data_IF_249235833636
#
_entry.id   IF_249235833636
#
_cell.length_a   1.000
_cell.length_b   1.000
_cell.length_c   1.000
_cell.angle_alpha   90.00
_cell.angle_beta   90.00
_cell.angle_gamma   90.00
#
_symmetry.space_group_name_H-M   'P 1'
#
loop_
_entity.id
_entity.type
_entity.pdbx_description
1 polymer ?
#
# COMPACT_ATOMS: atom_id res chain seq x y z
N UNK A 1 17.99 -60.65 -91.76
CA UNK A 1 18.04 -61.25 -90.39
C UNK A 1 17.38 -60.43 -89.25
N UNK A 2 16.17 -61.19 -88.61
CA UNK A 2 15.33 -60.53 -87.50
C UNK A 2 16.46 -60.47 -86.24
N UNK A 3 16.08 -59.49 -85.71
CA UNK A 3 17.11 -59.33 -84.05
C UNK A 3 16.41 -59.98 -83.18
N UNK A 4 16.71 -60.73 -82.47
CA UNK A 4 16.01 -61.67 -81.39
C UNK A 4 16.31 -60.62 -80.06
N UNK A 5 14.97 -61.50 -79.14
CA UNK A 5 14.51 -60.67 -77.63
C UNK A 5 15.88 -61.29 -76.83
N UNK A 6 16.92 -62.01 -77.16
CA UNK A 6 17.56 -62.34 -76.17
C UNK A 6 19.30 -61.65 -76.56
N UNK A 7 18.73 -61.19 -77.87
CA UNK A 7 20.26 -60.27 -78.27
C UNK A 7 20.19 -58.95 -77.37
N UNK A 8 18.88 -58.31 -77.00
CA UNK A 8 18.43 -57.54 -76.62
C UNK A 8 18.84 -57.28 -75.41
N UNK A 9 18.48 -58.54 -74.57
CA UNK A 9 18.18 -58.85 -73.58
C UNK A 9 20.39 -59.01 -73.07
N UNK A 10 21.27 -59.59 -73.97
CA UNK A 10 22.36 -58.95 -73.73
C UNK A 10 23.46 -58.21 -73.46
N UNK A 11 22.87 -57.05 -74.69
CA UNK A 11 23.22 -55.55 -74.94
C UNK A 11 22.33 -55.08 -73.57
N UNK A 12 21.46 -55.10 -73.51
CA UNK A 12 20.39 -54.35 -72.05
C UNK A 12 21.83 -54.91 -70.56
N UNK A 13 22.03 -55.86 -70.11
CA UNK A 13 22.69 -56.96 -69.42
C UNK A 13 24.22 -55.99 -69.27
N UNK A 14 24.59 -56.15 -70.73
CA UNK A 14 26.09 -55.13 -70.76
C UNK A 14 26.06 -54.07 -70.32
N UNK A 15 25.46 -53.45 -70.71
CA UNK A 15 25.27 -51.67 -70.61
C UNK A 15 24.74 -51.54 -69.07
N UNK A 16 24.14 -52.32 -68.52
CA UNK A 16 23.89 -52.34 -67.39
C UNK A 16 25.09 -52.69 -66.42
N UNK A 17 25.89 -53.83 -66.90
CA UNK A 17 27.23 -54.08 -65.87
C UNK A 17 28.46 -53.41 -66.13
N UNK A 18 28.24 -52.31 -67.38
CA UNK A 18 29.01 -51.40 -67.64
C UNK A 18 28.96 -49.88 -66.96
N UNK A 19 27.81 -49.91 -66.26
CA UNK A 19 27.09 -49.05 -65.37
C UNK A 19 26.34 -47.78 -66.36
N UNK A 20 26.11 -48.20 -67.50
CA UNK A 20 25.62 -47.56 -68.54
C UNK A 20 23.99 -47.89 -68.45
N UNK A 21 22.92 -46.33 -68.27
CA UNK A 21 21.76 -46.89 -68.40
C UNK A 21 20.97 -47.87 -69.66
N UNK A 22 20.67 -48.96 -69.67
CA UNK A 22 20.28 -49.57 -70.89
C UNK A 22 18.66 -48.97 -71.63
N UNK A 23 18.96 -47.87 -72.19
CA UNK A 23 17.76 -46.87 -72.96
C UNK A 23 17.97 -47.88 -74.45
N UNK A 24 16.45 -47.65 -74.40
CA UNK A 24 16.61 -47.82 -76.29
C UNK A 24 16.75 -47.63 -76.81
N UNK A 25 17.43 -46.28 -77.25
CA UNK A 25 18.42 -45.58 -78.08
C UNK A 25 19.79 -46.51 -77.87
N UNK A 26 20.12 -46.41 -76.62
CA UNK A 26 21.56 -47.15 -76.50
C UNK A 26 21.62 -48.48 -77.20
N UNK A 27 20.69 -49.42 -76.72
CA UNK A 27 20.27 -50.53 -76.93
C UNK A 27 20.25 -51.05 -78.52
N UNK A 28 19.78 -50.03 -79.56
CA UNK A 28 19.95 -49.98 -80.38
C UNK A 28 20.96 -49.45 -81.70
N UNK A 29 21.54 -48.15 -80.90
CA UNK A 29 22.92 -48.24 -81.37
C UNK A 29 23.71 -49.26 -81.42
N UNK A 30 24.48 -49.93 -79.92
CA UNK A 30 24.87 -50.94 -80.45
C UNK A 30 24.75 -52.33 -81.16
N UNK A 31 23.07 -52.77 -80.85
CA UNK A 31 22.53 -53.61 -82.16
C UNK A 31 22.96 -53.11 -83.42
N UNK A 32 22.81 -52.16 -83.80
CA UNK A 32 22.69 -51.41 -85.50
C UNK A 32 21.66 -51.26 -86.04
N UNK A 33 20.43 -52.11 -85.93
CA UNK A 33 19.89 -52.61 -86.93
C UNK A 33 18.31 -52.42 -85.39
N UNK A 34 17.01 -52.35 -86.23
CA UNK A 34 15.68 -53.19 -85.37
C UNK A 34 15.09 -52.35 -85.15
N UNK A 35 13.27 -52.72 -85.04
CA UNK A 35 12.42 -51.56 -84.95
C UNK A 35 12.53 -51.14 -83.24
N UNK A 36 12.31 -49.47 -83.05
CA UNK A 36 12.03 -49.56 -81.63
C UNK A 36 10.55 -50.12 -80.52
N UNK A 37 9.86 -50.14 -81.89
CA UNK A 37 9.05 -51.14 -80.92
C UNK A 37 9.15 -52.54 -79.95
N UNK A 38 10.20 -53.49 -81.10
CA UNK A 38 10.33 -54.75 -80.55
C UNK A 38 11.55 -54.38 -79.54
N UNK A 39 12.15 -53.56 -79.78
CA UNK A 39 13.09 -52.97 -78.66
C UNK A 39 12.37 -53.11 -77.05
N UNK A 40 11.42 -51.80 -77.27
CA UNK A 40 10.84 -51.43 -76.06
C UNK A 40 10.26 -52.74 -75.46
N UNK A 41 9.46 -53.76 -76.36
CA UNK A 41 8.55 -54.73 -75.70
C UNK A 41 9.87 -55.83 -74.93
N UNK A 42 10.42 -56.31 -75.84
CA UNK A 42 11.89 -57.02 -74.86
C UNK A 42 12.24 -55.78 -73.43
N UNK A 43 12.69 -54.61 -73.88
CA UNK A 43 13.70 -54.35 -72.64
C UNK A 43 12.48 -53.58 -71.15
N UNK A 44 11.25 -53.91 -71.43
CA UNK A 44 10.40 -53.56 -70.93
C UNK A 44 10.11 -55.09 -70.04
N UNK A 45 10.39 -56.23 -70.50
CA UNK A 45 10.42 -57.72 -70.05
C UNK A 45 11.58 -58.00 -69.22
N UNK A 46 13.04 -57.35 -69.59
CA UNK A 46 13.96 -57.36 -68.88
C UNK A 46 14.54 -56.53 -67.85
N UNK A 47 13.51 -55.84 -67.81
CA UNK A 47 13.16 -54.21 -66.64
C UNK A 47 12.24 -54.90 -65.59
N UNK A 48 11.63 -56.22 -65.95
CA UNK A 48 10.68 -56.60 -64.55
C UNK A 48 11.39 -57.80 -64.52
N UNK A 49 12.27 -58.90 -65.05
CA UNK A 49 13.36 -59.53 -64.96
C UNK A 49 14.18 -59.19 -63.58
N UNK A 50 14.92 -57.82 -63.94
CA UNK A 50 15.94 -57.31 -62.94
C UNK A 50 15.23 -56.77 -61.81
N UNK A 51 14.22 -56.36 -61.74
CA UNK A 51 13.27 -55.92 -60.71
C UNK A 51 13.28 -57.74 -59.81
N UNK A 52 12.49 -58.30 -60.28
CA UNK A 52 12.40 -59.51 -59.59
C UNK A 52 13.35 -60.36 -59.22
N UNK A 53 15.02 -60.15 -59.95
CA UNK A 53 15.92 -60.55 -59.35
C UNK A 53 16.43 -59.59 -57.83
N UNK A 54 16.24 -58.60 -57.85
CA UNK A 54 16.60 -57.51 -57.03
C UNK A 54 15.88 -57.33 -55.94
N UNK A 55 14.78 -58.29 -55.52
CA UNK A 55 13.62 -58.30 -54.25
C UNK A 55 14.84 -59.58 -53.29
N UNK A 56 15.58 -58.58 -52.32
CA UNK A 56 16.01 -59.04 -51.26
C UNK A 56 14.91 -59.30 -50.47
N UNK A 57 14.96 -60.93 -50.67
CA UNK A 57 14.03 -62.13 -49.84
C UNK A 57 14.46 -61.41 -47.81
N UNK A 58 13.75 -60.56 -47.27
CA UNK A 58 13.72 -60.80 -45.98
C UNK A 58 13.44 -61.87 -45.33
N UNK A 59 14.53 -62.67 -44.47
CA UNK A 59 13.77 -63.55 -43.94
C UNK A 59 13.61 -63.13 -42.47
N UNK A 60 12.38 -63.69 -41.73
CA UNK A 60 12.23 -63.25 -40.52
C UNK A 60 13.46 -63.59 -39.88
N UNK A 61 14.12 -62.63 -39.11
CA UNK A 61 14.43 -63.34 -37.74
C UNK A 61 14.21 -64.71 -37.12
N UNK A 62 14.96 -65.28 -36.71
CA UNK A 62 15.02 -66.47 -36.16
C UNK A 62 14.23 -66.26 -34.27
N UNK A 63 12.86 -67.35 -33.55
CA UNK A 63 11.86 -67.05 -32.87
C UNK A 63 13.44 -66.82 -31.56
N UNK A 64 14.06 -67.35 -31.21
CA UNK A 64 15.24 -67.24 -30.36
C UNK A 64 15.61 -65.59 -30.55
N UNK A 65 15.69 -64.93 -31.22
CA UNK A 65 16.49 -63.57 -30.74
C UNK A 65 15.12 -63.06 -31.17
N UNK A 66 14.10 -63.17 -31.78
CA UNK A 66 12.94 -62.50 -31.16
C UNK A 66 12.84 -62.57 -29.33
N UNK A 67 12.75 -63.44 -28.93
CA UNK A 67 12.86 -64.21 -27.31
C UNK A 67 13.59 -63.46 -26.67
N UNK A 68 14.94 -63.42 -27.05
CA UNK A 68 16.03 -62.64 -26.25
C UNK A 68 15.77 -61.07 -26.13
N UNK A 69 15.01 -60.57 -27.39
CA UNK A 69 15.23 -58.99 -27.72
C UNK A 69 13.78 -58.58 -27.09
N UNK A 70 12.69 -59.81 -26.89
CA UNK A 70 11.53 -59.53 -25.64
C UNK A 70 11.83 -59.38 -24.66
N UNK A 71 12.69 -60.28 -23.28
CA UNK A 71 13.29 -60.10 -22.55
C UNK A 71 14.13 -59.20 -22.30
N UNK A 72 15.04 -58.45 -23.11
CA UNK A 72 16.22 -57.17 -22.64
C UNK A 72 15.29 -56.09 -22.86
N UNK A 73 14.27 -55.79 -23.63
CA UNK A 73 13.62 -55.01 -23.57
C UNK A 73 12.27 -54.97 -22.38
N UNK A 74 12.20 -55.72 -21.86
CA UNK A 74 11.14 -55.81 -20.60
C UNK A 74 12.18 -55.55 -19.57
N UNK A 75 13.66 -55.83 -19.46
CA UNK A 75 14.66 -55.81 -18.29
C UNK A 75 14.71 -54.11 -18.77
N UNK A 76 14.89 -53.71 -19.51
CA UNK A 76 15.12 -52.39 -19.43
C UNK A 76 14.26 -51.18 -19.49
N UNK A 77 12.64 -51.41 -20.25
CA UNK A 77 11.32 -51.26 -19.27
C UNK A 77 11.31 -50.68 -17.98
N UNK A 78 11.24 -52.18 -17.08
CA UNK A 78 11.48 -52.11 -16.18
C UNK A 78 12.54 -50.76 -15.45
N UNK A 79 13.50 -51.17 -15.45
CA UNK A 79 14.33 -50.14 -15.12
C UNK A 79 14.25 -48.93 -15.15
N UNK A 80 13.88 -48.38 -16.55
CA UNK A 80 13.58 -47.10 -17.19
C UNK A 80 12.16 -46.34 -16.21
N UNK A 81 11.36 -47.70 -15.79
CA UNK A 81 9.72 -47.28 -14.93
C UNK A 81 10.52 -47.03 -13.66
N UNK A 82 11.18 -47.85 -13.10
CA UNK A 82 11.94 -47.69 -11.61
C UNK A 82 12.19 -46.36 -11.49
N UNK A 83 13.15 -45.71 -12.38
CA UNK A 83 13.93 -44.68 -12.33
C UNK A 83 12.97 -43.37 -12.25
N UNK A 84 11.90 -43.12 -13.84
CA UNK A 84 10.78 -42.52 -13.61
C UNK A 84 9.87 -42.55 -12.29
N UNK A 85 9.80 -43.80 -11.67
CA UNK A 85 8.90 -43.29 -10.51
C UNK A 85 9.08 -42.72 -9.42
N UNK A 86 10.78 -43.32 -9.28
CA UNK A 86 11.56 -42.17 -8.18
C UNK A 86 11.78 -41.11 -8.35
N UNK A 87 11.92 -40.67 -9.57
CA UNK A 87 12.32 -39.03 -10.18
C UNK A 87 10.61 -38.35 -9.61
N UNK A 88 9.57 -39.08 -10.12
CA UNK A 88 8.16 -38.74 -9.73
C UNK A 88 8.11 -38.52 -8.19
N UNK A 89 8.56 -39.37 -7.27
CA UNK A 89 8.26 -39.28 -5.98
C UNK A 89 8.83 -38.49 -5.31
N UNK A 90 10.38 -38.51 -5.65
CA UNK A 90 11.33 -37.11 -5.11
C UNK A 90 10.82 -36.01 -5.63
N UNK A 91 9.98 -35.77 -6.83
CA UNK A 91 9.32 -34.34 -7.23
C UNK A 91 7.88 -34.23 -6.38
N UNK A 92 7.28 -35.30 -5.85
CA UNK A 92 6.43 -34.93 -4.67
C UNK A 92 6.52 -34.58 -3.59
N UNK A 93 7.69 -35.24 -3.42
CA UNK A 93 7.76 -34.86 -1.85
C UNK A 93 8.87 -33.36 -1.63
N UNK A 94 9.68 -32.87 -2.79
CA UNK A 94 10.03 -31.69 -2.57
C UNK A 94 8.64 -30.90 -2.49
N UNK A 95 7.97 -30.98 -3.51
CA UNK A 95 6.42 -29.62 -3.83
C UNK A 95 5.17 -30.11 -2.32
N UNK A 96 5.71 -31.41 -1.82
CA UNK A 96 4.83 -31.01 -0.61
C UNK A 96 5.47 -30.20 0.62
N UNK A 97 6.99 -30.51 0.63
CA UNK A 97 7.65 -29.52 1.24
C UNK A 97 7.85 -27.84 0.85
N UNK A 98 7.45 -27.93 -0.17
CA UNK A 98 7.85 -26.44 -0.71
C UNK A 98 5.55 -25.91 -0.41
N UNK A 99 4.96 -26.70 -0.29
CA UNK A 99 3.44 -26.43 -0.30
C UNK A 99 3.19 -25.88 1.80
N UNK A 100 4.38 -26.77 2.48
CA UNK A 100 4.19 -27.01 3.62
C UNK A 100 4.78 -25.50 4.08
N UNK A 101 6.22 -25.51 3.51
CA UNK A 101 6.85 -24.24 3.83
C UNK A 101 6.36 -23.18 3.56
N UNK A 102 5.36 -22.56 2.21
CA UNK A 102 4.41 -21.40 1.72
C UNK A 102 2.91 -21.50 2.61
N UNK A 103 2.82 -22.67 2.86
CA UNK A 103 1.43 -22.65 4.04
C UNK A 103 1.87 -22.12 5.79
N UNK A 104 3.35 -22.61 5.96
CA UNK A 104 3.87 -21.86 7.54
C UNK A 104 4.20 -20.49 6.85
N UNK A 105 4.50 -20.11 6.13
CA UNK A 105 4.71 -18.24 5.75
C UNK A 105 3.49 -17.28 5.95
N UNK A 106 2.98 -18.10 4.59
CA UNK A 106 1.17 -17.54 4.85
C UNK A 106 1.19 -17.17 5.68
N UNK A 107 0.71 -18.45 6.93
CA UNK A 107 0.81 -18.22 8.60
C UNK A 107 1.16 -17.22 9.24
N UNK A 108 2.80 -17.10 9.01
CA UNK A 108 3.50 -15.92 9.56
C UNK A 108 3.33 -14.73 8.84
N UNK A 109 2.89 -14.80 8.10
CA UNK A 109 2.54 -13.32 7.28
C UNK A 109 1.00 -12.52 7.67
N UNK A 110 0.29 -14.10 8.04
CA UNK A 110 -1.49 -13.49 8.70
C UNK A 110 -1.39 -12.86 10.19
N UNK A 111 -0.11 -13.46 10.94
CA UNK A 111 -0.06 -13.51 12.09
C UNK A 111 0.61 -12.04 12.72
N UNK A 112 1.44 -12.09 11.01
CA UNK A 112 1.74 -10.13 11.49
C UNK A 112 0.84 -9.65 11.20
N UNK A 113 0.37 -9.54 10.01
CA UNK A 113 -1.08 -8.89 9.66
C UNK A 113 -1.88 -8.27 10.86
N UNK A 114 -2.08 -9.38 11.44
CA UNK A 114 -3.01 -9.10 12.52
C UNK A 114 -2.18 -8.31 13.52
N UNK A 115 -0.95 -9.02 14.12
CA UNK A 115 -0.60 -7.81 14.99
C UNK A 115 0.11 -6.34 14.62
N UNK A 116 -0.43 -5.98 13.15
CA UNK A 116 -0.04 -4.86 12.86
C UNK A 116 -1.08 -3.71 12.95
N UNK A 117 -2.58 -4.71 12.60
CA UNK A 117 -3.59 -4.29 12.93
C UNK A 117 -4.10 -3.56 14.19
N UNK A 118 -3.79 -4.57 15.40
CA UNK A 118 -3.98 -4.76 16.41
C UNK A 118 -3.11 -3.08 16.87
N UNK A 119 -1.93 -3.21 16.48
CA UNK A 119 -1.00 -1.78 16.66
C UNK A 119 -1.65 -0.42 16.04
N UNK A 120 -2.06 -0.69 14.72
CA UNK A 120 -2.79 0.52 14.36
C UNK A 120 -4.21 1.11 14.86
N UNK A 121 -5.02 -0.29 15.92
CA UNK A 121 -6.40 -0.02 16.03
C UNK A 121 -5.86 0.90 17.72
N UNK A 122 -4.77 0.64 17.82
CA UNK A 122 -4.11 0.98 19.53
C UNK A 122 -3.98 2.37 19.05
N UNK A 123 -3.25 2.81 17.81
CA UNK A 123 -2.46 4.16 17.71
C UNK A 123 -3.44 4.90 17.17
N UNK A 124 -5.00 4.92 16.50
CA UNK A 124 -5.46 5.26 16.63
C UNK A 124 -6.32 6.05 17.34
N UNK A 125 -6.51 5.31 18.62
CA UNK A 125 -7.09 5.71 19.76
C UNK A 125 -6.45 6.43 20.59
N UNK A 126 -5.12 6.05 20.74
CA UNK A 126 -4.04 7.01 21.70
C UNK A 126 -4.06 8.59 20.84
N UNK A 127 -3.93 8.26 19.67
CA UNK A 127 -4.31 10.07 18.96
C UNK A 127 -5.89 10.57 19.41
N UNK A 128 -7.02 10.11 18.69
CA UNK A 128 -8.25 10.56 19.55
C UNK A 128 -8.12 10.88 20.57
N UNK A 129 -7.62 10.21 22.09
CA UNK A 129 -7.71 10.30 23.12
C UNK A 129 -6.91 11.65 23.15
N UNK A 130 -5.55 11.71 22.88
CA UNK A 130 -4.69 12.61 22.63
C UNK A 130 -5.42 14.26 22.01
N UNK A 131 -6.21 14.16 21.05
CA UNK A 131 -6.97 15.30 20.64
C UNK A 131 -8.02 15.64 21.20
N UNK A 132 -8.76 14.63 22.43
CA UNK A 132 -9.97 15.02 23.08
C UNK A 132 -9.28 15.70 24.67
N UNK A 133 -7.94 15.41 25.07
CA UNK A 133 -7.47 15.83 26.10
C UNK A 133 -7.45 17.65 25.33
N UNK A 134 -6.39 17.40 24.00
CA UNK A 134 -6.27 18.85 23.93
C UNK A 134 -7.09 19.54 23.26
N UNK A 135 -8.32 19.24 23.19
CA UNK A 135 -9.94 20.24 23.52
C UNK A 135 -9.98 20.82 24.63
N UNK A 136 -10.44 19.50 25.91
CA UNK A 136 -10.44 19.66 27.16
C UNK A 136 -9.39 20.84 27.76
N UNK A 137 -7.88 20.67 27.40
CA UNK A 137 -7.11 21.01 28.00
C UNK A 137 -7.41 23.02 27.02
N UNK A 138 -7.76 23.04 25.84
CA UNK A 138 -8.05 24.25 25.40
C UNK A 138 -9.14 24.90 26.20
N UNK A 139 -10.61 24.12 26.09
CA UNK A 139 -11.65 24.78 26.75
C UNK A 139 -11.36 25.02 28.18
N UNK A 140 -10.74 24.67 29.40
CA UNK A 140 -9.82 24.32 30.84
C UNK A 140 -9.13 26.20 30.62
N UNK A 141 -8.35 26.22 28.99
CA UNK A 141 -7.61 27.32 29.07
C UNK A 141 -8.05 28.62 28.94
N UNK A 142 -9.39 28.85 27.92
CA UNK A 142 -10.16 29.56 27.69
C UNK A 142 -10.95 29.77 28.92
N UNK A 143 -11.80 28.98 29.43
CA UNK A 143 -12.82 29.17 30.84
C UNK A 143 -11.88 30.41 31.66
N UNK A 144 -10.37 29.51 32.56
CA UNK A 144 -9.85 30.20 32.92
C UNK A 144 -9.46 31.61 32.67
N UNK A 145 -8.94 31.92 31.10
CA UNK A 145 -8.58 33.54 31.09
C UNK A 145 -10.08 34.49 30.96
N UNK A 146 -11.04 33.26 30.89
CA UNK A 146 -12.33 34.40 30.93
C UNK A 146 -12.56 34.79 32.74
N UNK A 147 -12.60 33.89 33.57
CA UNK A 147 -12.29 33.78 34.64
C UNK A 147 -11.36 35.42 35.35
N UNK A 148 -10.18 35.21 34.84
CA UNK A 148 -8.86 36.20 35.62
C UNK A 148 -9.89 37.12 34.93
N UNK A 149 -10.35 37.53 33.51
CA UNK A 149 -10.95 38.51 32.91
C UNK A 149 -11.29 38.85 34.00
N UNK A 150 -12.65 38.56 34.35
CA UNK A 150 -13.60 38.77 34.90
C UNK A 150 -13.50 39.66 36.28
N UNK A 151 -12.56 38.76 37.06
CA UNK A 151 -12.01 38.78 38.20
C UNK A 151 -11.62 40.11 38.55
N UNK A 152 -10.74 40.33 37.03
CA UNK A 152 -10.00 41.96 37.24
C UNK A 152 -11.02 42.89 37.04
N UNK A 153 -11.99 42.56 36.10
CA UNK A 153 -13.09 43.20 36.08
C UNK A 153 -13.90 44.13 37.15
N UNK A 154 -14.42 42.86 37.88
CA UNK A 154 -14.92 42.95 39.33
C UNK A 154 -13.80 43.49 40.35
N UNK A 155 -12.74 43.32 40.46
CA UNK A 155 -11.39 43.87 41.68
C UNK A 155 -11.57 45.68 41.32
N UNK A 156 -11.24 45.89 39.79
CA UNK A 156 -11.30 47.60 39.28
C UNK A 156 -12.17 48.53 39.75
N UNK A 157 -13.82 47.64 38.95
CA UNK A 157 -14.80 48.16 39.69
C UNK A 157 -14.86 48.38 41.42
N UNK A 158 -14.37 47.37 42.16
CA UNK A 158 -14.86 47.33 43.36
C UNK A 158 -13.60 48.77 44.13
N UNK A 159 -12.36 48.65 43.50
CA UNK A 159 -11.69 49.81 43.89
C UNK A 159 -12.14 51.05 43.24
N UNK A 160 -12.60 51.34 42.14
CA UNK A 160 -13.28 52.12 41.43
C UNK A 160 -14.25 52.96 42.69
N UNK A 161 -15.00 52.31 42.87
CA UNK A 161 -16.50 52.11 44.05
C UNK A 161 -15.79 52.53 45.21
N UNK A 162 -14.79 52.29 45.79
CA UNK A 162 -14.12 52.56 47.22
C UNK A 162 -13.42 54.09 46.79
N UNK A 163 -12.79 54.05 45.60
CA UNK A 163 -12.38 55.18 45.48
C UNK A 163 -12.75 56.88 45.60
N UNK A 164 -14.30 56.21 44.81
CA UNK A 164 -15.74 57.28 44.86
C UNK A 164 -16.27 57.41 46.30
N UNK A 165 -16.47 56.35 47.25
CA UNK A 165 -16.69 56.82 48.25
C UNK A 165 -15.22 57.10 49.33
N UNK A 166 -14.36 57.40 49.39
CA UNK A 166 -13.38 57.93 49.95
C UNK A 166 -12.80 59.29 49.42
N UNK A 167 -13.81 59.86 47.96
CA UNK A 167 -13.69 60.92 47.95
C UNK A 167 -15.20 61.78 47.97
N UNK A 168 -15.92 60.89 48.28
CA UNK A 168 -17.13 61.50 48.95
C UNK A 168 -16.88 61.64 50.39
N UNK A 169 -16.45 60.93 50.84
CA UNK A 169 -16.22 61.27 52.47
C UNK A 169 -15.06 62.44 52.78
N UNK A 170 -13.92 62.67 51.91
CA UNK A 170 -13.44 63.76 52.12
C UNK A 170 -13.97 65.00 51.85
N UNK A 171 -15.00 65.16 50.81
CA UNK A 171 -15.65 66.71 50.49
C UNK A 171 -16.67 66.62 51.51
N UNK A 172 -17.42 65.45 52.43
CA UNK A 172 -18.08 65.62 53.43
C UNK A 172 -17.91 66.01 54.61
N UNK A 173 -16.34 65.53 54.92
CA UNK A 173 -15.38 66.10 56.36
C UNK A 173 -14.87 67.34 56.09
N UNK A 174 -14.94 68.03 54.62
CA UNK A 174 -14.57 69.00 54.43
C UNK A 174 -15.88 70.36 54.48
N UNK A 175 -17.03 69.91 54.17
CA UNK A 175 -18.04 70.33 53.69
C UNK A 175 -18.49 70.64 55.26
N UNK A 176 -18.61 69.41 56.25
CA UNK A 176 -18.28 69.58 57.72
C UNK A 176 -17.97 70.40 58.49
N UNK A 177 -16.60 70.10 58.13
CA UNK A 177 -15.48 71.23 58.98
C UNK A 177 -15.96 73.13 58.64
N UNK A 178 -16.42 72.98 57.11
CA UNK A 178 -16.52 74.54 56.64
C UNK A 178 -17.92 75.14 57.44
N UNK A 179 -18.75 74.22 57.57
CA UNK A 179 -19.85 74.32 58.52
C UNK A 179 -19.53 74.54 59.97
N UNK A 180 -19.07 74.07 60.55
CA UNK A 180 -18.50 74.31 62.13
C UNK A 180 -17.96 75.64 62.46
N UNK A 181 -17.02 75.55 61.02
CA UNK A 181 -16.20 77.18 61.25
C UNK A 181 -17.29 78.26 61.61
N UNK A 182 -18.39 77.92 60.25
CA UNK A 182 -19.33 79.12 60.29
C UNK A 182 -20.03 79.20 61.61
N UNK A 183 -20.12 77.93 62.29
CA UNK A 183 -21.43 78.25 63.16
C UNK A 183 -20.52 78.63 64.50
N UNK A 184 -19.14 78.00 64.77
CA UNK A 184 -18.00 78.90 65.72
C UNK A 184 -18.12 80.24 65.33
N UNK A 185 -18.10 80.88 64.21
CA UNK A 185 -18.00 82.33 64.15
C UNK A 185 -19.36 83.01 64.45
N UNK A 186 -20.59 82.47 63.96
CA UNK A 186 -21.97 83.02 64.11
C UNK A 186 -21.92 83.31 65.86
N UNK A 187 -21.64 81.79 66.59
CA UNK A 187 -21.76 81.73 68.09
C UNK A 187 -20.95 82.95 68.48
N UNK A 188 -19.35 82.96 68.34
CA UNK A 188 -18.72 84.31 69.07
C UNK A 188 -19.63 85.41 68.65
N UNK A 189 -20.27 85.73 67.25
CA UNK A 189 -21.00 86.90 66.95
C UNK A 189 -22.37 87.09 68.14
N UNK A 190 -22.92 86.33 68.22
CA UNK A 190 -23.93 86.11 68.77
C UNK A 190 -23.21 86.59 70.45
N UNK A 191 -22.44 85.94 71.00
CA UNK A 191 -21.97 86.01 72.32
C UNK A 191 -21.39 87.42 72.46
N UNK A 192 -20.96 88.32 71.46
CA UNK A 192 -20.69 89.40 71.43
C UNK A 192 -21.82 90.64 71.46
N UNK A 193 -22.90 90.08 70.58
CA UNK A 193 -24.04 91.19 70.62
C UNK A 193 -24.78 90.90 71.93
N UNK A 194 -24.86 89.80 72.47
CA UNK A 194 -25.03 89.74 73.94
C UNK A 194 -24.51 90.18 75.05
N UNK A 195 -23.22 90.59 74.82
CA UNK A 195 -22.09 90.98 75.64
C UNK A 195 -22.37 92.24 75.42
N UNK A 196 -22.78 93.15 74.25
CA UNK A 196 -22.90 94.56 73.72
C UNK A 196 -24.76 94.97 74.65
N UNK A 197 -25.46 94.31 74.10
CA UNK A 197 -26.60 94.18 74.78
C UNK A 197 -26.32 94.65 76.40
N UNK A 198 -25.99 93.71 76.83
CA UNK A 198 -25.67 93.35 78.58
C UNK A 198 -25.09 94.79 78.59
N UNK A 199 -24.03 95.58 78.15
CA UNK A 199 -23.13 96.63 78.60
C UNK A 199 -24.01 98.11 78.12
N UNK A 200 -24.94 97.81 77.37
CA UNK A 200 -26.18 99.13 77.08
C UNK A 200 -26.97 98.99 78.04
N UNK A 201 -27.85 97.81 77.99
CA UNK A 201 -28.61 97.83 79.35
C UNK A 201 -27.99 98.46 80.71
N UNK A 202 -27.11 97.77 81.23
CA UNK A 202 -26.29 98.62 81.86
C UNK A 202 -25.82 100.28 82.36
N UNK A 203 -25.48 100.91 80.54
CA UNK A 203 -25.35 101.68 80.49
C UNK A 203 -26.44 103.10 80.31
N UNK A 204 -28.07 102.18 80.24
CA UNK A 204 -29.04 102.96 80.62
C UNK A 204 -29.60 102.77 81.79
N UNK A 205 -29.38 101.38 82.29
CA UNK A 205 -28.96 101.47 84.10
C UNK A 205 -29.04 102.52 84.71
N UNK A 206 -27.48 102.69 84.27
CA UNK A 206 -26.90 103.87 85.04
C UNK A 206 -26.86 105.16 85.00
N UNK A 207 -27.45 105.30 83.42
CA UNK A 207 -28.02 106.94 83.16
C UNK A 207 -29.45 106.95 83.97
N UNK A 208 -30.31 106.20 84.06
CA UNK A 208 -31.98 106.75 84.54
C UNK A 208 -31.22 106.29 86.50
N UNK A 209 -30.36 106.02 86.54
CA UNK A 209 -30.13 105.60 88.34
C UNK A 209 -29.36 107.30 88.70
N UNK A 210 -28.52 107.83 87.08
CA UNK A 210 -28.10 109.17 87.73
C UNK A 210 -29.00 110.36 87.40
N UNK A 211 -29.98 110.28 86.65
CA UNK A 211 -30.72 111.39 86.77
C UNK A 211 -32.49 111.60 87.92
N UNK A 212 -31.75 110.65 88.91
CA UNK A 212 -32.42 110.71 90.85
C UNK A 212 -32.05 111.37 91.47
N UNK A 213 -31.25 112.21 90.67
CA UNK A 213 -30.02 113.10 92.00
C UNK A 213 -30.53 114.40 92.11
#
# INVERSE_FOLDING_TARGET
MAITKDQIWKIADQLDADGVKPTLSAVRKKLGSGSYTTIQDAMSEWKQRKLQKTQPVVEPPPPDVVEAVGVLAAEIWTVARTAAERALAGDREKLAEEFTALQEQVRESLEVADQLNEEAELLRQQVADGEAAKVERDQITAEHQTFKIRTAQEINRASEKAAAKDSEAIEARKSERIALEQAARLQGQVEALETQLAQLTAAIGSRVAGSKA
#
